data_IF_610071401669
#
_entry.id   IF_610071401669
#
_cell.length_a   1.000
_cell.length_b   1.000
_cell.length_c   1.000
_cell.angle_alpha   90.00
_cell.angle_beta   90.00
_cell.angle_gamma   90.00
#
_symmetry.space_group_name_H-M   'P 1'
#
loop_
_entity.id
_entity.type
_entity.pdbx_description
1 polymer ?
#
# COMPACT_ATOMS: atom_id res chain seq x y z
N UNK A 1 -10.25 -23.92 -9.73
CA UNK A 1 -10.82 -23.08 -7.98
C UNK A 1 -9.73 -21.97 -7.49
N UNK A 2 -9.41 -21.22 -8.37
CA UNK A 2 -8.55 -20.32 -7.28
C UNK A 2 -9.12 -18.52 -6.97
N UNK A 3 -9.83 -17.91 -8.11
CA UNK A 3 -10.40 -16.98 -7.93
C UNK A 3 -11.18 -16.89 -6.40
N UNK A 4 -11.81 -17.84 -6.30
CA UNK A 4 -12.76 -17.51 -4.44
C UNK A 4 -11.76 -16.77 -3.69
N UNK A 5 -10.48 -17.61 -3.11
CA UNK A 5 -10.08 -17.48 -2.55
C UNK A 5 -9.16 -15.54 -2.94
N UNK A 6 -8.87 -15.44 -4.17
CA UNK A 6 -8.50 -14.19 -4.13
C UNK A 6 -9.48 -12.67 -4.12
N UNK A 7 -10.62 -12.80 -4.48
CA UNK A 7 -11.90 -12.21 -4.21
C UNK A 7 -11.90 -12.20 -2.88
N UNK A 8 -11.96 -12.77 -1.90
CA UNK A 8 -12.13 -12.82 -0.33
C UNK A 8 -10.80 -11.92 -0.34
N UNK A 9 -9.15 -12.23 -0.18
CA UNK A 9 -8.41 -11.71 -0.12
C UNK A 9 -7.80 -9.94 -0.45
N UNK A 10 -8.83 -9.98 -1.57
CA UNK A 10 -8.62 -8.52 -1.77
C UNK A 10 -9.48 -7.78 -1.31
N UNK A 11 -11.20 -8.55 -0.99
CA UNK A 11 -11.96 -7.70 0.33
C UNK A 11 -10.66 -7.54 1.58
N UNK A 12 -10.03 -8.29 2.35
CA UNK A 12 -9.82 -7.82 3.16
C UNK A 12 -8.70 -6.67 3.01
N UNK A 13 -7.84 -6.82 2.07
CA UNK A 13 -6.84 -6.26 1.68
C UNK A 13 -7.29 -5.02 1.76
N UNK A 14 -8.41 -4.78 1.21
CA UNK A 14 -8.92 -3.26 0.60
C UNK A 14 -9.64 -2.92 2.46
N UNK A 15 -10.05 -3.71 3.15
CA UNK A 15 -10.52 -3.41 4.42
C UNK A 15 -9.59 -2.90 5.02
N UNK A 16 -8.21 -3.60 5.04
CA UNK A 16 -6.93 -3.24 5.53
C UNK A 16 -6.48 -1.84 5.42
N UNK A 17 -6.97 -1.46 4.03
CA UNK A 17 -5.72 -0.02 3.65
C UNK A 17 -7.16 0.84 4.39
N UNK A 18 -8.12 0.66 4.16
CA UNK A 18 -9.34 1.74 4.54
C UNK A 18 -9.44 1.91 6.38
N UNK A 19 -8.46 0.98 7.40
CA UNK A 19 -8.73 0.80 8.69
C UNK A 19 -7.11 1.36 9.20
N UNK A 20 -6.68 2.40 8.94
CA UNK A 20 -5.55 3.01 9.23
C UNK A 20 -5.51 4.49 10.43
N UNK A 21 -4.87 4.19 11.18
CA UNK A 21 -4.59 5.18 12.31
C UNK A 21 -4.57 6.77 11.57
N UNK A 22 -3.73 7.16 10.48
CA UNK A 22 -3.69 8.24 9.86
C UNK A 22 -4.92 8.28 8.45
N UNK A 23 -5.36 9.32 8.68
CA UNK A 23 -6.11 9.55 7.21
C UNK A 23 -5.14 9.52 5.95
N UNK A 24 -3.90 10.24 6.29
CA UNK A 24 -2.54 10.64 5.34
C UNK A 24 -2.41 9.49 4.66
N UNK A 25 -2.43 7.94 5.46
CA UNK A 25 -1.71 7.19 5.07
C UNK A 25 -2.96 5.88 4.68
N UNK A 26 -4.25 6.36 5.23
CA UNK A 26 -5.35 5.86 4.48
C UNK A 26 -5.77 6.09 3.34
N UNK A 27 -5.44 7.51 2.89
CA UNK A 27 -5.61 7.97 1.53
C UNK A 27 -4.69 7.24 0.80
N UNK A 28 -3.15 7.06 0.88
CA UNK A 28 -2.52 7.03 0.28
C UNK A 28 -2.53 5.41 -0.30
N UNK A 29 -2.90 4.43 0.94
CA UNK A 29 -3.29 3.14 0.44
C UNK A 29 -4.29 3.15 -0.10
N UNK A 30 -5.22 3.69 -0.48
CA UNK A 30 -6.68 3.49 -0.88
C UNK A 30 -6.34 3.89 -2.66
N UNK A 31 -5.56 5.38 -2.77
CA UNK A 31 -5.04 5.63 -4.03
C UNK A 31 -4.63 4.75 -4.85
N UNK A 32 -3.09 3.72 -4.29
CA UNK A 32 -2.54 2.85 -4.30
C UNK A 32 -3.71 1.66 -5.12
N UNK A 33 -4.61 1.15 -4.11
CA UNK A 33 -5.52 0.01 -3.91
C UNK A 33 -6.30 0.50 -5.94
N UNK A 34 -6.76 1.54 -5.82
CA UNK A 34 -7.58 1.69 -6.71
C UNK A 34 -7.02 1.74 -8.41
N UNK A 35 -5.44 1.88 -7.95
CA UNK A 35 -4.78 2.15 -9.42
C UNK A 35 -4.13 0.98 -9.53
N UNK A 36 -4.20 -0.38 -8.79
CA UNK A 36 -3.42 -0.90 -9.00
C UNK A 36 -4.13 -2.44 -8.34
N UNK A 37 -5.24 -2.15 -7.25
CA UNK A 37 -5.75 -3.59 -7.20
C UNK A 37 -6.24 -4.47 -8.53
N UNK A 38 -6.56 -4.11 -9.60
CA UNK A 38 -6.69 -4.87 -10.87
C UNK A 38 -5.70 -5.89 -11.01
N UNK A 39 -4.66 -4.98 -11.19
CA UNK A 39 -3.08 -5.53 -11.85
C UNK A 39 -2.72 -6.35 -10.77
N UNK A 40 -2.84 -6.44 -9.68
CA UNK A 40 -2.18 -7.39 -8.45
C UNK A 40 -2.34 -8.58 -9.03
N UNK A 41 -1.43 -9.22 -9.02
CA UNK A 41 -1.43 -10.54 -8.81
C UNK A 41 -1.68 -11.63 -7.83
N UNK A 42 -1.58 -12.99 -7.68
CA UNK A 42 -2.01 -13.40 -6.04
C UNK A 42 -0.72 -13.31 -5.33
N UNK A 43 0.81 -13.31 -5.74
CA UNK A 43 1.51 -13.27 -4.56
C UNK A 43 1.95 -11.94 -4.48
N UNK A 44 1.58 -10.97 -5.27
CA UNK A 44 1.33 -9.58 -4.90
C UNK A 44 -0.16 -9.35 -4.03
N UNK A 45 -0.27 -9.79 -4.01
CA UNK A 45 -1.87 -9.26 -2.74
C UNK A 45 -1.21 -9.90 -1.38
N UNK A 46 -0.52 -11.38 -1.46
CA UNK A 46 -0.08 -12.01 -0.07
C UNK A 46 1.15 -11.21 0.50
N UNK A 47 2.08 -10.87 -0.63
CA UNK A 47 3.13 -9.51 -0.52
C UNK A 47 2.29 -8.40 0.36
N UNK A 48 1.19 -7.97 0.01
CA UNK A 48 0.92 -6.53 0.20
C UNK A 48 0.13 -6.79 1.72
N UNK A 49 -0.66 -8.17 1.90
CA UNK A 49 -1.08 -8.52 2.74
C UNK A 49 0.40 -8.56 4.00
N UNK A 50 1.11 -9.11 4.07
CA UNK A 50 2.71 -8.66 4.50
C UNK A 50 2.54 -7.35 5.10
N UNK A 51 3.07 -6.61 4.46
CA UNK A 51 3.32 -5.09 4.17
C UNK A 51 2.35 -4.39 4.94
N UNK A 52 1.08 -4.97 4.90
CA UNK A 52 -0.22 -3.56 5.70
C UNK A 52 0.03 -4.47 7.48
N UNK A 53 0.66 -5.60 7.91
CA UNK A 53 0.75 -5.69 9.14
C UNK A 53 2.05 -4.84 9.67
N UNK A 54 2.73 -4.11 8.95
CA UNK A 54 3.65 -2.89 9.50
C UNK A 54 2.70 -2.22 10.55
N UNK A 55 3.33 -1.20 11.01
CA UNK A 55 3.15 -0.08 12.09
C UNK A 55 2.62 1.05 11.00
N UNK A 56 1.61 1.61 11.38
CA UNK A 56 1.28 2.98 10.69
C UNK A 56 2.41 4.11 10.33
N UNK A 57 2.85 4.50 11.62
CA UNK A 57 3.92 5.45 11.69
C UNK A 57 5.04 4.77 10.91
N UNK A 58 5.58 3.33 10.35
CA UNK A 58 6.85 2.93 9.58
C UNK A 58 6.23 3.10 8.34
N UNK A 59 5.12 2.73 7.78
CA UNK A 59 4.63 2.66 6.23
C UNK A 59 4.69 3.87 5.96
N UNK A 60 3.89 4.90 6.96
CA UNK A 60 4.18 6.52 6.60
C UNK A 60 5.72 7.23 6.37
N UNK A 61 6.03 6.19 7.53
CA UNK A 61 7.75 7.07 7.38
C UNK A 61 8.20 6.20 5.94
N UNK A 62 8.06 5.23 5.61
CA UNK A 62 8.55 4.83 4.10
C UNK A 62 8.15 5.38 3.25
N UNK A 63 7.04 5.77 2.95
CA UNK A 63 6.42 6.57 1.85
C UNK A 63 6.61 7.82 1.91
N UNK A 64 7.00 8.23 3.05
CA UNK A 64 8.09 9.70 2.66
C UNK A 64 9.27 10.15 2.55
N UNK A 65 10.32 8.37 2.44
CA UNK A 65 11.20 8.39 2.19
C UNK A 65 12.29 8.39 3.68
N UNK A 66 11.48 9.16 4.76
CA UNK A 66 12.36 8.69 5.98
C UNK A 66 13.05 7.38 6.53
N UNK A 67 12.25 6.41 6.09
CA UNK A 67 12.52 4.94 6.19
C UNK A 67 12.89 3.61 5.05
N UNK A 68 13.95 3.36 5.09
CA UNK A 68 13.88 2.48 3.80
C UNK A 68 13.17 1.43 3.75
N UNK A 69 13.16 0.87 2.90
CA UNK A 69 11.84 -0.13 2.78
C UNK A 69 13.15 -1.77 3.70
N UNK A 70 12.11 -2.25 4.57
CA UNK A 70 12.75 -2.96 5.39
C UNK A 70 13.13 -4.95 4.17
N UNK A 71 14.06 -5.39 4.75
CA UNK A 71 15.11 -6.50 4.08
C UNK A 71 13.38 -7.97 4.12
N UNK A 72 13.26 -8.53 3.16
CA UNK A 72 12.08 -9.62 3.43
C UNK A 72 10.76 -9.70 2.88
N UNK A 73 10.67 -7.73 2.25
CA UNK A 73 9.57 -7.35 1.75
C UNK A 73 9.55 -7.51 -0.10
N UNK A 74 8.74 -7.37 -0.25
CA UNK A 74 8.76 -6.87 -1.98
C UNK A 74 8.60 -5.73 -2.23
N UNK A 75 10.39 -5.36 -2.52
CA UNK A 75 10.91 -4.17 -2.81
C UNK A 75 10.21 -3.51 -4.08
N UNK A 76 9.59 -4.47 -4.89
CA UNK A 76 8.65 -3.47 -5.99
C UNK A 76 7.51 -3.21 -6.03
N UNK A 77 6.70 -3.79 -5.16
CA UNK A 77 5.45 -3.55 -4.41
C UNK A 77 5.64 -2.33 -3.82
N UNK A 78 6.45 -2.14 -2.51
CA UNK A 78 6.71 -1.12 -1.82
C UNK A 78 6.97 0.20 -2.32
N UNK A 79 7.74 -0.14 -3.66
CA UNK A 79 8.36 0.91 -4.36
C UNK A 79 6.79 1.47 -5.21
N UNK A 80 5.88 1.33 -5.08
CA UNK A 80 4.82 0.99 -6.10
C UNK A 80 3.69 2.03 -5.21
N UNK A 81 3.81 1.66 -4.05
CA UNK A 81 3.04 1.91 -2.73
C UNK A 81 3.61 3.62 -2.57
N UNK A 82 4.95 3.37 -2.30
CA UNK A 82 5.39 4.74 -2.50
C UNK A 82 5.44 5.61 -3.60
N UNK A 83 5.51 5.37 -4.54
CA UNK A 83 5.45 6.39 -5.84
C UNK A 83 3.98 6.92 -6.02
N UNK A 84 2.50 6.00 -5.38
CA UNK A 84 1.63 6.52 -5.07
C UNK A 84 1.54 7.55 -4.42
N UNK A 85 1.93 7.33 -3.29
CA UNK A 85 2.63 8.80 -2.22
C UNK A 85 3.11 9.97 -2.88
N UNK A 86 4.10 9.62 -3.50
CA UNK A 86 4.98 11.19 -3.98
C UNK A 86 4.07 11.78 -5.29
N UNK A 87 3.11 11.10 -5.93
CA UNK A 87 2.33 11.97 -6.80
C UNK A 87 1.78 12.64 -6.61
N UNK A 88 1.49 12.66 -5.01
CA UNK A 88 0.11 13.59 -4.72
C UNK A 88 1.02 14.74 -3.57
N UNK A 89 2.29 14.06 -3.00
CA UNK A 89 2.91 15.90 -2.40
C UNK A 89 3.65 16.70 -3.27
N UNK A 90 3.73 16.75 -3.96
CA UNK A 90 4.27 17.46 -5.30
C UNK A 90 2.84 18.22 -5.62
N UNK A 91 1.48 18.45 -5.36
CA UNK A 91 0.42 18.88 -5.46
C UNK A 91 0.08 20.15 -4.29
N UNK A 92 0.79 19.76 -3.36
CA UNK A 92 0.54 20.60 -2.22
C UNK A 92 1.52 21.74 -1.53
N UNK A 93 2.51 21.53 -2.46
CA UNK A 93 3.75 22.69 -2.36
C UNK A 93 3.29 23.78 -3.11
N UNK A 94 2.20 25.11 -3.10
CA UNK A 94 2.62 26.51 -3.17
C UNK A 94 4.46 26.85 -3.28
N UNK A 95 4.20 27.39 -3.94
CA UNK A 95 5.85 27.89 -4.03
C UNK A 95 5.52 29.42 -3.29
#
# INVERSE_FOLDING_TARGET
MHSESLDVLKRKLHYLCRRRATQELELLLMRFWEKNADDLTAQELLDLEQILTLDDMDLLAISLGQRPIPQGYNQTLFAKIVEGARSETLRTQPD
#
